data_IF_885309272699
#
_entry.id   IF_885309272699
#
_cell.length_a   1.000
_cell.length_b   1.000
_cell.length_c   1.000
_cell.angle_alpha   90.00
_cell.angle_beta   90.00
_cell.angle_gamma   90.00
#
_symmetry.space_group_name_H-M   'P 1'
#
loop_
_entity.id
_entity.type
_entity.pdbx_description
1 polymer ?
#
# COMPACT_ATOMS: atom_id res chain seq x y z
N UNK A 1 -4.33 -0.30 11.67
CA UNK A 1 -3.72 -1.47 12.82
C UNK A 1 -3.62 -1.05 13.98
N UNK A 2 -3.35 -1.83 14.85
CA UNK A 2 -2.95 -1.07 16.43
C UNK A 2 -1.36 -1.51 16.00
N UNK A 3 -0.52 -1.13 17.20
CA UNK A 3 0.64 -1.27 17.77
C UNK A 3 0.58 -3.22 18.32
N UNK A 4 -0.17 -3.66 18.55
CA UNK A 4 -0.10 -5.49 19.09
C UNK A 4 -0.09 -5.75 17.60
N UNK A 5 -1.07 -4.87 16.84
CA UNK A 5 -1.29 -6.01 15.76
C UNK A 5 0.17 -6.26 14.55
N UNK A 6 0.84 -5.12 14.74
CA UNK A 6 1.77 -5.32 13.76
C UNK A 6 3.04 -5.36 14.71
N UNK A 7 2.86 -5.84 15.88
CA UNK A 7 4.15 -6.73 16.80
C UNK A 7 3.98 -7.89 16.59
N UNK A 8 2.75 -8.77 16.36
CA UNK A 8 2.19 -10.07 16.11
C UNK A 8 2.44 -10.22 14.07
N UNK A 9 2.32 -9.24 13.50
CA UNK A 9 3.22 -9.07 12.43
C UNK A 9 4.38 -9.48 11.91
N UNK A 10 5.04 -9.09 12.91
CA UNK A 10 6.80 -9.16 12.79
C UNK A 10 6.76 -10.41 13.20
N UNK A 11 6.61 -10.86 14.39
CA UNK A 11 6.39 -12.06 15.63
C UNK A 11 6.04 -13.02 13.99
N UNK A 12 4.95 -13.03 13.45
CA UNK A 12 4.14 -14.21 12.38
C UNK A 12 5.42 -14.09 11.40
N UNK A 13 5.88 -13.34 10.87
CA UNK A 13 6.73 -13.59 10.14
C UNK A 13 8.21 -13.85 10.87
N UNK A 14 8.57 -14.00 11.85
CA UNK A 14 9.62 -14.47 12.77
C UNK A 14 9.65 -16.24 12.72
N UNK A 15 8.06 -16.41 13.16
CA UNK A 15 8.20 -17.77 12.87
C UNK A 15 8.16 -18.26 11.71
N UNK A 16 7.10 -18.25 10.66
CA UNK A 16 6.95 -18.29 9.48
C UNK A 16 8.84 -18.71 8.47
N UNK A 17 9.78 -17.85 8.91
CA UNK A 17 10.65 -17.30 8.36
C UNK A 17 11.82 -18.63 9.06
N UNK A 18 11.25 -19.68 10.27
CA UNK A 18 11.84 -20.82 9.93
C UNK A 18 11.60 -22.05 9.39
N UNK A 19 10.59 -21.70 8.77
CA UNK A 19 9.66 -22.96 7.59
C UNK A 19 10.15 -22.31 5.67
N UNK A 20 9.81 -21.08 5.99
CA UNK A 20 9.75 -20.24 4.51
C UNK A 20 10.64 -19.34 4.49
N UNK A 21 12.06 -19.45 4.06
CA UNK A 21 13.21 -18.71 4.16
C UNK A 21 13.39 -17.29 3.96
N UNK A 22 13.06 -16.26 3.88
CA UNK A 22 12.69 -15.11 3.61
C UNK A 22 11.57 -14.81 3.34
N UNK A 23 10.36 -15.25 4.38
CA UNK A 23 9.19 -14.87 3.96
C UNK A 23 8.97 -13.73 4.48
N UNK A 24 8.06 -12.44 4.17
CA UNK A 24 7.70 -11.33 4.37
C UNK A 24 6.38 -10.97 3.74
N UNK A 25 5.49 -10.69 4.62
CA UNK A 25 3.96 -9.57 4.45
C UNK A 25 4.19 -8.78 3.43
N UNK A 26 3.35 -8.87 2.01
CA UNK A 26 3.07 -7.63 1.02
C UNK A 26 2.33 -6.57 1.41
N UNK A 27 2.61 -5.82 1.89
CA UNK A 27 1.50 -4.75 2.68
C UNK A 27 1.13 -3.62 1.41
N UNK A 28 -0.39 -3.93 1.09
CA UNK A 28 -0.66 -2.49 0.09
C UNK A 28 -1.02 -0.96 1.29
N UNK A 29 -0.66 0.07 0.45
CA UNK A 29 -0.86 1.26 0.70
C UNK A 29 -1.75 2.55 0.30
N UNK A 30 -2.87 3.18 1.02
CA UNK A 30 -3.03 4.43 0.86
C UNK A 30 -2.64 5.62 1.03
N UNK A 31 -1.90 6.13 1.13
CA UNK A 31 -1.24 7.12 1.99
C UNK A 31 -2.65 8.51 2.67
N UNK A 32 -3.65 8.79 1.40
CA UNK A 32 -4.66 8.84 2.60
C UNK A 32 -5.39 9.31 3.89
N UNK A 33 -4.92 7.94 4.31
CA UNK A 33 -5.52 7.54 5.17
C UNK A 33 -4.30 7.22 6.38
N UNK A 34 -3.48 7.60 6.23
CA UNK A 34 -2.45 7.60 7.35
C UNK A 34 -3.15 8.39 8.94
N UNK A 35 -3.02 8.04 9.63
CA UNK A 35 -3.03 9.10 10.84
C UNK A 35 -4.90 9.68 10.68
N UNK A 36 -5.55 9.06 10.26
CA UNK A 36 -7.20 8.99 10.06
C UNK A 36 -7.60 7.70 10.75
N UNK A 37 -6.95 7.09 11.20
CA UNK A 37 -8.37 5.69 12.68
C UNK A 37 -7.79 6.67 14.03
N UNK A 38 -8.25 5.75 15.15
CA UNK A 38 -8.24 6.20 16.55
C UNK A 38 -6.23 6.58 16.98
N UNK A 39 -6.60 6.93 18.14
CA UNK A 39 -4.78 7.47 18.51
C UNK A 39 -4.15 6.21 18.59
N UNK A 40 -4.69 4.76 19.13
CA UNK A 40 -3.90 3.80 18.93
C UNK A 40 -3.90 2.90 17.57
N UNK A 41 -4.30 3.37 17.00
CA UNK A 41 -4.12 2.89 15.54
C UNK A 41 -3.16 4.14 14.32
N UNK A 42 -3.23 5.41 14.88
CA UNK A 42 -2.18 6.08 13.93
C UNK A 42 -0.67 5.51 14.59
N UNK A 43 -0.74 5.18 16.21
CA UNK A 43 0.69 4.85 16.77
C UNK A 43 0.95 3.32 15.61
N UNK A 44 -0.11 2.93 15.60
CA UNK A 44 0.41 1.59 14.70
C UNK A 44 1.01 1.81 13.23
N UNK A 45 0.18 3.13 12.44
CA UNK A 45 0.84 3.05 11.29
C UNK A 45 2.02 3.87 11.70
N UNK A 46 2.66 4.55 12.25
CA UNK A 46 3.98 4.97 12.53
C UNK A 46 4.92 3.40 12.52
N UNK A 47 4.82 2.94 13.51
CA UNK A 47 4.91 1.68 14.03
C UNK A 47 5.06 0.79 12.55
N UNK A 48 4.58 0.62 11.98
CA UNK A 48 4.88 -0.27 10.10
C UNK A 48 5.67 0.45 9.59
N UNK A 49 5.50 2.11 9.35
CA UNK A 49 6.64 2.65 8.77
C UNK A 49 8.00 2.52 9.21
N UNK A 50 7.86 2.55 10.99
CA UNK A 50 9.58 2.17 11.64
C UNK A 50 10.01 1.06 11.03
N UNK A 51 9.08 0.12 10.86
CA UNK A 51 9.36 -0.88 10.11
C UNK A 51 9.62 -1.36 9.16
N UNK A 52 9.08 -0.55 7.81
CA UNK A 52 8.85 -0.79 6.63
C UNK A 52 10.04 -1.40 6.04
N UNK A 53 11.52 -1.19 6.26
CA UNK A 53 12.37 -2.55 5.63
C UNK A 53 12.32 -4.18 6.24
N UNK A 54 11.22 -4.25 7.24
CA UNK A 54 10.65 -5.56 7.32
C UNK A 54 9.62 -6.17 6.41
N UNK A 55 8.99 -5.92 5.80
CA UNK A 55 7.57 -5.98 5.05
C UNK A 55 8.51 -5.22 3.21
N UNK A 56 7.27 -6.00 2.48
CA UNK A 56 7.11 -5.76 1.02
C UNK A 56 6.01 -5.17 0.99
N UNK A 57 5.98 -4.12 -0.29
CA UNK A 57 4.94 -3.06 -0.58
C UNK A 57 4.48 -2.87 -1.51
N UNK A 58 3.18 -2.69 -1.97
CA UNK A 58 2.83 -2.21 -3.30
C UNK A 58 1.89 -0.98 -2.84
N UNK A 59 1.95 -0.70 -4.30
CA UNK A 59 0.62 0.56 -4.17
C UNK A 59 -0.57 0.40 -4.72
N UNK A 60 -1.52 0.88 -3.76
CA UNK A 60 -2.62 0.69 -3.60
C UNK A 60 -3.84 2.19 -3.80
N UNK A 61 -3.29 3.08 -4.66
CA UNK A 61 -3.99 4.43 -4.99
C UNK A 61 -3.86 5.06 -3.86
N UNK A 62 -3.56 6.85 -3.98
CA UNK A 62 -4.09 7.09 -2.66
C UNK A 62 -5.13 7.35 -2.04
N UNK A 63 -6.48 7.65 -2.80
CA UNK A 63 -7.11 7.73 -1.29
C UNK A 63 -8.18 6.18 -2.12
N UNK A 64 -7.32 5.02 -2.47
CA UNK A 64 -7.87 3.83 -2.62
C UNK A 64 -9.40 4.07 -3.21
N UNK A 65 -8.88 5.17 -4.49
CA UNK A 65 -10.09 5.09 -5.73
C UNK A 65 -10.35 3.71 -6.39
N UNK A 66 -11.64 3.76 -6.88
CA UNK A 66 -12.42 2.68 -7.99
C UNK A 66 -11.90 3.23 -9.22
N UNK A 67 -10.81 2.77 -9.82
CA UNK A 67 -10.44 3.39 -10.94
C UNK A 67 -11.45 3.36 -12.40
N UNK A 68 -12.48 2.05 -12.34
CA UNK A 68 -13.63 2.26 -13.36
C UNK A 68 -14.62 3.16 -13.25
N UNK A 69 -14.57 4.03 -12.29
CA UNK A 69 -14.97 5.20 -11.87
C UNK A 69 -15.08 6.12 -12.58
N UNK A 70 -13.76 6.14 -13.18
CA UNK A 70 -13.17 7.89 -13.44
C UNK A 70 -12.72 7.19 -15.08
N UNK A 71 -12.88 8.39 -15.98
CA UNK A 71 -12.53 8.36 -17.16
C UNK A 71 -11.89 9.44 -17.57
N UNK A 72 -11.59 9.89 -16.86
CA UNK A 72 -10.50 11.38 -16.65
C UNK A 72 -9.15 11.24 -16.26
N UNK A 73 -7.71 10.50 -17.04
CA UNK A 73 -6.83 9.94 -16.81
C UNK A 73 -6.18 10.75 -15.59
N UNK A 74 -6.11 12.40 -15.50
CA UNK A 74 -5.46 12.90 -15.31
C UNK A 74 -6.39 12.97 -13.32
N UNK A 75 -7.30 12.19 -12.71
CA UNK A 75 -7.30 12.13 -11.51
C UNK A 75 -6.72 10.67 -11.26
N UNK A 76 -6.44 9.88 -12.20
CA UNK A 76 -5.94 8.83 -11.62
C UNK A 76 -4.40 8.55 -11.74
N UNK A 77 -3.71 9.48 -12.70
CA UNK A 77 -2.26 9.95 -12.43
C UNK A 77 -2.08 10.49 -10.96
N UNK A 78 -2.86 11.52 -10.84
CA UNK A 78 -2.88 12.41 -9.33
C UNK A 78 -2.68 11.65 -8.55
N UNK A 79 -3.84 10.73 -8.08
CA UNK A 79 -4.11 9.67 -7.52
C UNK A 79 -2.50 8.53 -6.90
N UNK A 80 -2.03 8.29 -8.13
CA UNK A 80 -0.42 7.29 -7.81
C UNK A 80 0.52 8.49 -7.63
N UNK A 81 0.86 9.48 -7.98
CA UNK A 81 1.69 10.76 -7.97
C UNK A 81 2.01 11.09 -6.30
N UNK A 82 0.31 11.15 -5.49
CA UNK A 82 0.53 11.40 -4.29
C UNK A 82 0.75 10.34 -3.62
N UNK A 83 0.73 8.75 -4.10
CA UNK A 83 0.93 7.65 -3.16
C UNK A 83 2.32 7.33 -3.38
N UNK A 84 3.00 7.77 -4.42
CA UNK A 84 4.28 7.82 -4.78
C UNK A 84 5.12 9.13 -4.07
N UNK A 85 4.60 9.93 -3.68
CA UNK A 85 5.43 10.63 -2.96
C UNK A 85 5.25 10.52 -1.30
N UNK A 86 4.13 9.88 -0.86
CA UNK A 86 4.00 9.61 0.49
C UNK A 86 4.68 8.59 0.70
N UNK A 87 4.83 7.55 -0.56
CA UNK A 87 6.10 6.30 -0.17
C UNK A 87 7.22 7.56 0.01
N UNK A 88 7.66 7.98 -0.45
CA UNK A 88 9.11 8.69 -1.05
C UNK A 88 9.64 9.68 0.58
N UNK A 89 8.36 10.01 1.06
CA UNK A 89 8.47 10.66 2.57
C UNK A 89 8.46 10.03 3.40
N UNK A 90 8.52 8.55 3.06
CA UNK A 90 8.34 7.87 4.42
C UNK A 90 8.77 6.74 4.20
N UNK A 91 10.14 6.64 3.41
CA UNK A 91 10.92 5.91 3.01
C UNK A 91 10.52 4.58 2.81
N UNK A 92 9.36 4.25 2.18
CA UNK A 92 8.45 3.01 2.52
C UNK A 92 9.55 2.03 0.78
N UNK A 93 10.00 1.42 0.82
CA UNK A 93 10.97 0.53 -0.42
C UNK A 93 9.97 0.20 -1.17
N UNK A 94 9.83 1.41 -2.92
CA UNK A 94 8.95 0.45 -3.36
C UNK A 94 9.76 -0.66 -4.59
N UNK A 95 8.74 -1.55 -4.86
CA UNK A 95 9.09 -2.31 -6.07
C UNK A 95 8.63 -1.50 -6.99
N UNK A 96 9.78 -1.23 -8.68
CA UNK A 96 8.97 -0.70 -9.39
C UNK A 96 8.58 -1.53 -10.52
N UNK A 97 7.45 -1.25 -10.37
CA UNK A 97 6.22 -2.36 -11.32
C UNK A 97 5.24 -3.13 -11.00
N UNK A 98 5.18 -3.15 -9.79
CA UNK A 98 4.03 -3.64 -8.43
C UNK A 98 3.09 -3.33 -8.34
N UNK A 99 1.61 -2.71 -8.46
CA UNK A 99 0.48 -2.22 -7.88
C UNK A 99 -0.37 -3.07 -8.10
N UNK A 100 -1.45 -2.91 -6.81
CA UNK A 100 -2.85 -3.52 -7.14
C UNK A 100 -4.15 -2.60 -7.23
N UNK A 101 -4.70 -2.59 -8.09
CA UNK A 101 -6.05 -1.63 -7.90
C UNK A 101 -6.97 -2.12 -7.02
N UNK A 102 -7.01 -0.68 -5.88
CA UNK A 102 -8.83 -0.79 -5.31
C UNK A 102 -9.60 -1.30 -6.08
N UNK A 103 -10.16 -2.73 -5.15
CA UNK A 103 -11.50 -3.43 -5.51
C UNK A 103 -11.56 -4.34 -6.04
N UNK A 104 -9.65 -4.28 -6.94
CA UNK A 104 -9.44 -5.38 -8.35
C UNK A 104 -10.35 -4.38 -9.58
N UNK A 105 -10.89 -3.70 -9.56
CA UNK A 105 -11.47 -3.08 -10.07
C UNK A 105 -10.99 -2.36 -11.40
N UNK A 106 -11.30 -2.20 -12.57
CA UNK A 106 -10.48 -1.87 -14.07
C UNK A 106 -9.16 -2.70 -14.28
N UNK A 107 -9.49 -3.96 -13.71
CA UNK A 107 -8.33 -4.88 -14.44
C UNK A 107 -9.28 -6.18 -15.04
N UNK A 108 -10.71 -6.05 -14.18
CA UNK A 108 -11.66 -6.73 -15.33
C UNK A 108 -12.91 -6.43 -15.12
N UNK A 109 -13.72 -5.61 -15.96
CA UNK A 109 -13.69 -5.25 -17.02
C UNK A 109 -12.68 -4.27 -17.31
N UNK A 110 -11.75 -4.69 -18.52
CA UNK A 110 -10.43 -3.74 -18.50
C UNK A 110 -10.93 -2.38 -18.64
N UNK A 111 -10.33 -1.96 -17.64
CA UNK A 111 -10.48 0.15 -17.60
C UNK A 111 -9.15 0.53 -18.55
N UNK A 112 -9.37 1.12 -19.35
CA UNK A 112 -7.68 1.69 -20.35
C UNK A 112 -7.02 2.63 -19.44
N UNK A 113 -8.18 3.60 -19.39
CA UNK A 113 -7.20 5.00 -18.51
C UNK A 113 -6.28 4.26 -17.42
N UNK A 114 -6.51 3.50 -16.46
CA UNK A 114 -5.66 2.76 -14.96
C UNK A 114 -4.39 2.41 -15.98
N UNK A 115 -4.36 1.62 -17.01
CA UNK A 115 -3.35 1.07 -17.24
C UNK A 115 -2.49 2.22 -17.80
N UNK A 116 -3.31 3.16 -18.76
CA UNK A 116 -2.50 4.57 -19.23
C UNK A 116 -1.51 4.78 -18.31
N UNK A 117 -2.63 5.44 -16.61
CA UNK A 117 -1.73 6.36 -15.81
C UNK A 117 -1.13 5.32 -14.95
N UNK A 118 -0.90 3.78 -15.11
CA UNK A 118 0.01 3.17 -14.39
C UNK A 118 1.41 3.52 -15.35
N UNK A 119 1.49 3.58 -16.16
CA UNK A 119 2.73 3.60 -17.12
C UNK A 119 4.09 4.85 -16.11
#
# INVERSE_FOLDING_TARGET
MKRSDVFELLDSQRRLNQLIPGFRFNLGFSGKYYHKGYADEDYGDDLLLEHADKFWWFCHMFSHTQPHLYNNITVLENEMKMNREFAQKHNIPLDAGYSIAPHHSGVYPVHGPLYDAWK
#
